data_IF_522413256102
#
_entry.id   IF_522413256102
#
_cell.length_a   1.000
_cell.length_b   1.000
_cell.length_c   1.000
_cell.angle_alpha   90.00
_cell.angle_beta   90.00
_cell.angle_gamma   90.00
#
_symmetry.space_group_name_H-M   'P 1'
#
loop_
_entity.id
_entity.type
_entity.pdbx_description
1 polymer ?
#
# COMPACT_ATOMS: atom_id res chain seq x y z
N UNK A 1 1.09 40.09 64.84
CA UNK A 1 1.15 38.89 63.44
C UNK A 1 0.22 39.28 62.17
N UNK A 2 0.93 39.89 61.29
CA UNK A 2 0.27 39.91 60.09
C UNK A 2 0.73 39.66 58.88
N UNK A 3 0.57 38.17 58.39
CA UNK A 3 0.98 37.30 57.43
C UNK A 3 0.86 37.90 55.99
N UNK A 4 0.87 39.13 55.66
CA UNK A 4 1.26 39.61 54.24
C UNK A 4 1.87 38.52 53.50
N UNK A 5 1.14 38.11 51.98
CA UNK A 5 2.01 38.11 50.57
C UNK A 5 1.42 37.19 49.61
N UNK A 6 -0.08 37.67 49.21
CA UNK A 6 -0.40 37.19 48.34
C UNK A 6 -0.06 36.91 46.71
N UNK A 7 1.24 37.67 46.85
CA UNK A 7 2.00 37.99 44.93
C UNK A 7 2.37 36.45 44.73
N UNK A 8 2.90 35.84 45.50
CA UNK A 8 3.78 34.71 44.88
C UNK A 8 2.76 33.58 44.32
N UNK A 9 1.29 33.63 45.10
CA UNK A 9 0.48 32.69 43.94
C UNK A 9 -0.22 33.18 42.73
N UNK A 10 0.06 34.21 42.46
CA UNK A 10 -0.65 35.20 40.97
C UNK A 10 0.69 35.21 40.33
N UNK A 11 1.93 34.87 40.41
CA UNK A 11 3.30 34.78 39.94
C UNK A 11 3.06 33.18 39.05
N UNK A 12 3.20 32.66 39.90
CA UNK A 12 2.89 31.09 39.95
C UNK A 12 2.12 30.59 38.87
N UNK A 13 0.78 31.35 38.85
CA UNK A 13 -0.59 30.95 38.06
C UNK A 13 -0.09 30.97 36.48
N UNK A 14 0.70 32.24 36.59
CA UNK A 14 0.90 33.17 35.16
C UNK A 14 2.25 32.18 34.21
N UNK A 15 3.18 31.90 35.41
CA UNK A 15 4.19 30.92 34.75
C UNK A 15 3.72 29.55 34.03
N UNK A 16 2.71 28.86 34.69
CA UNK A 16 2.01 27.65 34.15
C UNK A 16 1.45 28.20 33.35
N UNK A 17 0.10 29.15 33.32
CA UNK A 17 -0.22 29.33 31.68
C UNK A 17 0.64 29.57 30.93
N UNK A 18 1.95 30.29 31.32
CA UNK A 18 2.83 30.36 30.07
C UNK A 18 3.77 28.72 29.47
N UNK A 19 3.74 28.42 30.59
CA UNK A 19 4.33 26.94 30.21
C UNK A 19 3.20 26.46 29.21
N UNK A 20 1.88 26.17 29.73
CA UNK A 20 1.19 25.36 28.97
C UNK A 20 0.85 25.98 27.69
N UNK A 21 0.73 27.35 26.98
CA UNK A 21 0.63 28.54 25.86
C UNK A 21 1.86 27.71 24.90
N UNK A 22 3.32 27.70 25.75
CA UNK A 22 4.16 27.47 24.84
C UNK A 22 4.50 25.79 24.68
N UNK A 23 4.01 25.23 25.79
CA UNK A 23 3.56 23.28 24.52
C UNK A 23 2.60 23.14 23.88
N UNK A 24 1.39 24.07 23.79
CA UNK A 24 0.33 24.33 23.06
C UNK A 24 1.23 24.62 21.89
N UNK A 25 2.07 25.38 21.82
CA UNK A 25 2.60 25.84 20.81
C UNK A 25 3.73 25.11 19.95
N UNK A 26 4.37 24.42 21.00
CA UNK A 26 5.38 23.49 20.24
C UNK A 26 4.77 22.49 19.76
N UNK A 27 3.70 21.64 20.21
CA UNK A 27 2.57 20.80 19.77
C UNK A 27 2.27 21.26 18.33
N UNK A 28 1.08 22.04 18.24
CA UNK A 28 0.96 22.67 17.05
C UNK A 28 2.06 22.93 15.78
N UNK A 29 3.12 24.03 16.18
CA UNK A 29 4.57 23.20 15.57
C UNK A 29 4.61 22.30 14.56
N UNK A 30 5.11 21.67 15.47
CA UNK A 30 5.55 20.11 15.06
C UNK A 30 4.47 19.32 14.63
N UNK A 31 3.31 19.33 14.25
CA UNK A 31 2.35 18.70 13.89
C UNK A 31 2.29 19.73 12.95
N UNK A 32 2.69 20.91 12.43
CA UNK A 32 2.37 21.50 11.00
C UNK A 32 3.29 20.89 10.41
N UNK A 33 4.57 21.08 11.00
CA UNK A 33 5.93 20.56 10.33
C UNK A 33 6.61 19.21 10.11
N UNK A 34 5.26 17.98 10.76
CA UNK A 34 5.51 16.71 10.40
C UNK A 34 4.50 16.90 9.29
N UNK A 35 3.21 17.23 9.29
CA UNK A 35 2.76 17.32 7.61
C UNK A 35 2.66 18.06 6.87
N UNK A 36 3.41 18.69 6.72
CA UNK A 36 4.26 19.43 5.20
C UNK A 36 5.51 18.49 4.92
N UNK A 37 6.52 18.15 6.13
CA UNK A 37 7.21 16.78 5.51
C UNK A 37 6.94 15.87 4.74
N UNK A 38 5.29 15.34 5.02
CA UNK A 38 4.67 13.98 4.94
C UNK A 38 4.23 14.73 3.34
N UNK A 39 3.86 15.69 3.24
CA UNK A 39 3.48 16.27 2.06
C UNK A 39 4.33 15.83 0.74
N UNK A 40 5.39 16.49 1.18
CA UNK A 40 6.88 16.52 0.45
C UNK A 40 7.11 15.29 0.03
N UNK A 41 7.35 14.21 1.06
CA UNK A 41 7.77 13.26 0.85
C UNK A 41 6.70 12.10 0.16
N UNK A 42 5.74 12.19 0.18
CA UNK A 42 4.18 11.86 -0.74
C UNK A 42 4.28 11.73 -1.63
N UNK A 43 4.91 13.25 -2.43
CA UNK A 43 4.90 13.93 -3.62
C UNK A 43 5.61 12.85 -4.62
N UNK A 44 6.35 12.17 -4.02
CA UNK A 44 7.16 10.78 -5.01
C UNK A 44 6.47 9.71 -5.18
N UNK A 45 5.78 9.75 -4.01
CA UNK A 45 4.95 8.20 -4.18
C UNK A 45 4.11 8.01 -5.17
N UNK A 46 3.40 6.90 -5.59
CA UNK A 46 2.97 6.49 -6.61
C UNK A 46 1.50 6.31 -5.87
N UNK A 47 0.47 7.18 -6.61
CA UNK A 47 -1.29 6.71 -6.47
C UNK A 47 -1.35 5.26 -6.10
N UNK A 48 -2.18 4.82 -5.03
CA UNK A 48 -2.58 3.27 -4.89
C UNK A 48 -3.70 2.93 -5.84
N UNK A 49 -3.91 2.39 -6.93
CA UNK A 49 -4.73 1.92 -7.21
C UNK A 49 -6.26 1.17 -6.35
N UNK A 50 -7.08 2.17 -6.51
CA UNK A 50 -8.30 2.02 -5.28
C UNK A 50 -8.95 0.52 -5.97
N UNK A 51 -9.22 -0.74 -5.23
CA UNK A 51 -9.80 -1.93 -5.62
C UNK A 51 -11.13 -1.77 -4.77
N UNK A 52 -12.14 -2.42 -5.56
CA UNK A 52 -13.69 -2.54 -4.65
C UNK A 52 -13.63 -4.22 -4.38
N UNK A 53 -14.25 -4.28 -3.37
CA UNK A 53 -15.10 -5.46 -3.38
C UNK A 53 -15.98 -5.98 -4.74
N UNK A 54 -15.54 -7.21 -4.76
CA UNK A 54 -16.06 -8.08 -6.05
C UNK A 54 -15.10 -8.24 -7.24
N UNK A 55 -13.85 -7.08 -7.13
CA UNK A 55 -13.13 -7.14 -8.30
C UNK A 55 -12.57 -8.30 -7.83
N UNK A 56 -11.40 -8.90 -9.41
CA UNK A 56 -10.46 -10.19 -9.43
C UNK A 56 -9.12 -8.96 -9.85
N UNK A 57 -8.41 -9.75 -9.00
CA UNK A 57 -6.96 -9.50 -9.19
C UNK A 57 -6.40 -10.56 -9.25
N UNK A 58 -4.79 -10.49 -9.82
CA UNK A 58 -3.77 -11.78 -9.22
C UNK A 58 -3.00 -11.57 -8.26
N UNK A 59 -2.30 -12.19 -7.42
CA UNK A 59 -1.62 -12.34 -6.40
C UNK A 59 -0.20 -12.87 -6.76
N UNK A 60 0.88 -11.91 -6.42
CA UNK A 60 2.00 -11.98 -6.62
C UNK A 60 2.11 -13.18 -5.31
N UNK A 61 3.06 -14.30 -6.11
CA UNK A 61 2.94 -15.87 -5.07
C UNK A 61 4.81 -15.98 -4.99
N UNK A 62 5.37 -16.03 -3.89
CA UNK A 62 6.57 -16.09 -3.74
C UNK A 62 7.06 -17.43 -3.07
N UNK A 63 6.87 -18.80 -4.13
CA UNK A 63 7.09 -20.20 -3.54
C UNK A 63 8.32 -20.41 -3.74
N UNK A 64 9.44 -21.09 -2.50
CA UNK A 64 10.33 -21.64 -2.86
C UNK A 64 10.22 -22.53 -3.95
N UNK A 65 11.76 -22.75 -3.95
CA UNK A 65 12.09 -23.88 -5.31
C UNK A 65 11.85 -25.14 -4.05
N UNK A 66 11.15 -26.22 -4.50
CA UNK A 66 11.41 -27.51 -3.48
C UNK A 66 11.39 -29.24 -4.80
N UNK A 67 12.58 -29.48 -4.45
CA UNK A 67 13.17 -30.50 -5.59
C UNK A 67 12.85 -31.62 -5.50
N UNK A 68 12.06 -32.15 -4.10
CA UNK A 68 11.27 -32.98 -3.99
C UNK A 68 10.02 -33.67 -4.79
N UNK A 69 9.19 -32.03 -5.25
CA UNK A 69 8.17 -31.32 -5.74
C UNK A 69 7.98 -31.73 -7.00
N UNK A 70 9.35 -31.79 -7.71
CA UNK A 70 10.12 -31.43 -8.87
C UNK A 70 10.02 -29.70 -9.53
N UNK A 71 9.99 -28.90 -8.40
CA UNK A 71 9.55 -27.96 -8.35
C UNK A 71 10.56 -26.47 -8.80
N UNK A 72 10.92 -26.02 -9.56
CA UNK A 72 11.76 -24.60 -9.41
C UNK A 72 10.88 -23.39 -9.87
N UNK A 73 11.11 -22.68 -8.73
CA UNK A 73 10.65 -21.18 -8.30
C UNK A 73 10.96 -20.36 -9.97
N UNK A 74 11.65 -20.41 -10.45
CA UNK A 74 12.25 -19.76 -11.40
C UNK A 74 11.42 -19.91 -12.80
N UNK A 75 11.14 -20.91 -12.89
CA UNK A 75 10.19 -21.60 -14.19
C UNK A 75 8.80 -21.25 -13.85
N UNK A 76 8.47 -21.10 -12.44
CA UNK A 76 6.74 -20.95 -11.79
C UNK A 76 6.13 -19.48 -12.35
N UNK A 77 4.96 -19.39 -12.53
CA UNK A 77 4.09 -18.14 -12.66
C UNK A 77 4.51 -17.37 -11.62
N UNK A 78 5.01 -15.89 -11.63
CA UNK A 78 5.28 -15.41 -10.63
C UNK A 78 3.66 -15.00 -10.17
N UNK A 79 2.50 -15.20 -10.75
CA UNK A 79 1.21 -14.35 -10.56
C UNK A 79 0.35 -15.77 -10.28
N UNK A 80 -0.27 -16.65 -9.38
CA UNK A 80 -1.31 -17.45 -9.40
C UNK A 80 -2.77 -17.13 -10.41
N UNK A 81 -3.51 -18.07 -9.89
CA UNK A 81 -5.11 -17.88 -10.63
C UNK A 81 -5.59 -16.42 -9.85
N UNK A 82 -6.71 -15.95 -10.59
CA UNK A 82 -7.63 -15.00 -10.42
C UNK A 82 -8.43 -15.20 -8.88
N UNK A 83 -8.09 -14.16 -8.01
CA UNK A 83 -8.95 -14.40 -6.56
C UNK A 83 -9.91 -12.83 -6.41
N UNK A 84 -10.88 -13.15 -5.91
CA UNK A 84 -11.96 -12.17 -5.67
C UNK A 84 -11.48 -11.44 -4.43
N UNK A 85 -11.85 -9.94 -4.71
CA UNK A 85 -11.35 -9.34 -3.09
C UNK A 85 -12.81 -9.12 -2.57
N UNK A 86 -12.99 -9.55 -1.42
CA UNK A 86 -14.00 -9.72 -0.56
C UNK A 86 -14.28 -8.17 0.25
N UNK A 87 -13.14 -7.47 1.01
CA UNK A 87 -13.59 -6.37 1.35
C UNK A 87 -12.13 -5.59 1.62
N UNK A 88 -12.12 -4.21 1.47
CA UNK A 88 -11.11 -3.55 2.23
C UNK A 88 -10.90 -3.67 3.38
N UNK A 89 -9.80 -4.00 4.22
CA UNK A 89 -9.96 -3.91 5.54
C UNK A 89 -8.43 -2.57 6.54
N UNK A 90 -7.85 -1.77 5.15
CA UNK A 90 -6.99 -0.83 5.45
C UNK A 90 -6.34 0.00 4.28
N UNK A 91 -6.48 1.06 3.87
CA UNK A 91 -6.30 1.61 2.76
C UNK A 91 -5.64 0.92 1.99
N UNK A 92 -4.50 0.18 2.05
CA UNK A 92 -3.68 -0.22 1.68
C UNK A 92 -3.47 -2.00 1.55
N UNK A 93 -4.34 -2.66 2.62
CA UNK A 93 -4.71 -4.18 2.33
C UNK A 93 -6.04 -4.39 2.32
N UNK A 94 -6.13 -5.33 1.60
CA UNK A 94 -7.27 -5.99 1.31
C UNK A 94 -7.60 -7.76 1.59
N UNK A 95 -8.74 -8.06 1.91
CA UNK A 95 -9.20 -9.59 2.24
C UNK A 95 -9.64 -10.16 0.68
N UNK A 96 -8.77 -11.42 0.04
CA UNK A 96 -8.99 -11.96 -0.76
C UNK A 96 -9.80 -13.08 -0.62
N UNK A 97 -10.28 -13.94 -1.10
CA UNK A 97 -11.31 -15.64 -1.14
C UNK A 97 -10.95 -15.68 -2.24
N UNK A 98 -11.09 -16.69 -3.03
CA UNK A 98 -11.38 -17.88 -4.08
C UNK A 98 -12.66 -17.34 -4.89
N UNK A 99 -13.19 -17.37 -6.19
CA UNK A 99 -13.85 -17.16 -7.12
C UNK A 99 -14.90 -18.42 -6.69
N UNK A 100 -14.44 -19.53 -6.52
CA UNK A 100 -15.72 -20.70 -6.43
C UNK A 100 -16.10 -20.74 -4.39
N UNK A 101 -15.42 -19.95 -4.09
CA UNK A 101 -15.47 -20.02 -2.35
C UNK A 101 -15.07 -18.72 -2.00
N UNK A 102 -16.47 -17.68 -2.02
CA UNK A 102 -16.13 -16.42 -1.44
C UNK A 102 -16.24 -15.93 -0.08
N UNK A 103 -16.95 -17.03 0.76
CA UNK A 103 -17.26 -16.97 2.05
C UNK A 103 -16.15 -17.19 3.00
N UNK A 104 -15.02 -18.19 2.53
CA UNK A 104 -13.72 -18.74 2.84
C UNK A 104 -12.80 -17.39 2.38
N UNK A 105 -12.71 -16.53 3.70
CA UNK A 105 -11.27 -15.96 3.39
C UNK A 105 -9.60 -16.55 3.11
N UNK A 106 -8.81 -16.13 2.08
CA UNK A 106 -7.72 -16.63 1.69
C UNK A 106 -6.73 -16.15 2.83
N UNK A 107 -6.84 -14.80 3.21
CA UNK A 107 -5.99 -14.04 3.78
C UNK A 107 -6.07 -12.56 3.38
N UNK A 108 -5.20 -11.89 4.51
CA UNK A 108 -5.41 -10.49 3.90
C UNK A 108 -3.96 -9.93 3.29
N UNK A 109 -4.07 -8.81 2.22
CA UNK A 109 -2.49 -8.76 0.81
C UNK A 109 -2.36 -7.48 0.59
N UNK A 110 -1.44 -6.70 0.70
CA UNK A 110 -0.91 -5.41 0.87
C UNK A 110 -1.42 -5.13 -0.79
N UNK A 111 -1.17 -4.37 -1.56
CA UNK A 111 -1.78 -3.46 -2.64
C UNK A 111 -0.68 -3.75 -3.85
N UNK A 112 0.28 -3.41 -2.94
CA UNK A 112 1.28 -3.65 -3.95
C UNK A 112 1.59 -5.02 -4.53
N UNK A 113 1.34 -6.23 -3.76
CA UNK A 113 0.72 -7.93 -4.08
C UNK A 113 -0.29 -8.21 -5.24
N UNK A 114 -0.81 -7.24 -5.56
CA UNK A 114 -2.52 -7.26 -5.72
C UNK A 114 -2.03 -6.54 -7.67
N UNK A 115 -2.48 -7.32 -8.44
CA UNK A 115 -2.84 -6.90 -10.07
C UNK A 115 -4.23 -7.28 -10.29
N UNK A 116 -4.48 -5.93 -11.14
CA UNK A 116 -5.92 -6.10 -11.45
C UNK A 116 -6.39 -7.53 -12.98
N UNK A 117 -6.97 -8.48 -12.41
CA UNK A 117 -6.92 -9.46 -13.71
C UNK A 117 -8.15 -9.20 -14.74
N UNK A 118 -7.91 -8.68 -15.96
CA UNK A 118 -8.37 -8.42 -16.68
C UNK A 118 -8.57 -9.76 -17.38
N UNK A 119 -10.34 -10.49 -17.82
CA UNK A 119 -10.51 -11.33 -18.84
C UNK A 119 -10.45 -11.00 -19.99
N UNK A 120 -9.32 -11.55 -21.14
CA UNK A 120 -9.10 -11.13 -22.10
C UNK A 120 -10.15 -11.90 -23.19
N UNK A 121 -10.57 -11.39 -23.48
CA UNK A 121 -11.91 -11.43 -24.47
C UNK A 121 -11.08 -11.72 -26.40
N UNK A 122 -10.07 -11.41 -26.34
CA UNK A 122 -9.32 -11.61 -27.45
C UNK A 122 -7.64 -12.56 -27.14
N UNK A 123 -7.83 -13.80 -27.99
CA UNK A 123 -6.31 -14.55 -28.13
C UNK A 123 -5.01 -13.86 -28.07
N UNK A 124 -5.49 -12.36 -29.23
CA UNK A 124 -4.14 -11.70 -29.77
C UNK A 124 -3.14 -11.71 -28.86
N UNK A 125 -1.43 -12.05 -28.93
CA UNK A 125 -0.53 -11.57 -28.14
C UNK A 125 -0.48 -9.94 -28.20
N UNK A 126 -0.86 -9.36 -26.69
CA UNK A 126 -0.43 -7.72 -26.39
C UNK A 126 0.48 -7.36 -27.17
N UNK A 127 2.01 -8.07 -27.53
CA UNK A 127 2.81 -7.36 -28.35
C UNK A 127 3.00 -8.72 -29.21
N UNK A 128 2.88 -8.25 -30.48
CA UNK A 128 3.13 -9.78 -31.44
C UNK A 128 4.93 -9.75 -31.54
N UNK A 129 5.15 -10.96 -31.26
CA UNK A 129 7.08 -11.44 -31.14
C UNK A 129 7.69 -10.44 -32.71
N UNK A 130 8.01 -9.45 -32.33
CA UNK A 130 8.97 -9.14 -33.04
C UNK A 130 9.59 -10.16 -34.20
N UNK A 131 9.48 -10.04 -35.72
CA UNK A 131 10.58 -11.43 -36.22
C UNK A 131 11.58 -10.49 -35.81
N UNK A 132 12.40 -11.36 -35.14
CA UNK A 132 13.79 -11.27 -34.87
C UNK A 132 14.47 -12.16 -35.72
N UNK A 133 15.39 -11.24 -36.86
CA UNK A 133 16.27 -12.10 -37.88
C UNK A 133 15.96 -10.96 -39.29
N UNK A 134 17.00 -10.87 -39.98
CA UNK A 134 17.57 -10.64 -41.34
C UNK A 134 16.23 -10.77 -42.06
N UNK A 135 15.83 -9.95 -42.73
CA UNK A 135 14.70 -9.88 -43.58
C UNK A 135 14.98 -10.73 -44.54
N UNK A 136 14.28 -11.68 -45.07
CA UNK A 136 14.51 -12.45 -46.41
C UNK A 136 14.51 -12.06 -47.37
N UNK A 137 15.35 -12.22 -47.90
CA UNK A 137 15.25 -11.22 -49.48
C UNK A 137 14.66 -11.94 -50.30
N UNK A 138 13.56 -10.64 -51.23
CA UNK A 138 12.36 -11.91 -51.82
C UNK A 138 12.92 -11.81 -52.94
N UNK A 139 14.57 -11.65 -53.84
CA UNK A 139 14.81 -11.89 -55.36
C UNK A 139 15.17 -13.29 -55.19
N UNK A 140 15.29 -14.36 -54.13
CA UNK A 140 16.51 -15.71 -54.52
C UNK A 140 15.15 -17.03 -54.72
#
# INVERSE_FOLDING_TARGET
MMFAHPKKKQFITQYLKNMNQMLRRARETHELKQDAAKKHADKARREVTPYNAGDLVLVDVHQLSNSAKQFTSKLAPRRNRPYLITKQNLPTSYQMAHIHEPDVPLGNYHVSALKPYTKRTTEAPICPIRQRGRLKNPLR
#
